data_IF_881681095788
#
_entry.id   IF_881681095788
#
_cell.length_a   1.000
_cell.length_b   1.000
_cell.length_c   1.000
_cell.angle_alpha   90.00
_cell.angle_beta   90.00
_cell.angle_gamma   90.00
#
_symmetry.space_group_name_H-M   'P 1'
#
loop_
_entity.id
_entity.type
_entity.pdbx_description
1 polymer ?
#
# COMPACT_ATOMS: atom_id res chain seq x y z
N UNK A 1 1.51 -23.51 -16.38
CA UNK A 1 2.58 -23.01 -15.35
C UNK A 1 2.20 -22.32 -14.38
N UNK A 2 1.72 -22.07 -13.21
CA UNK A 2 1.57 -21.21 -12.17
C UNK A 2 2.73 -20.70 -11.71
N UNK A 3 2.72 -19.07 -11.64
CA UNK A 3 4.12 -18.40 -10.73
C UNK A 3 3.36 -17.79 -8.98
N UNK A 4 3.07 -17.76 -7.72
CA UNK A 4 2.59 -17.27 -6.71
C UNK A 4 4.00 -16.91 -6.22
N UNK A 5 3.69 -15.77 -6.86
CA UNK A 5 4.69 -14.26 -6.12
C UNK A 5 4.49 -13.93 -4.77
N UNK A 6 3.07 -14.76 -3.78
CA UNK A 6 2.45 -14.00 -2.63
C UNK A 6 3.39 -14.70 -1.79
N UNK A 7 3.68 -16.37 -1.99
CA UNK A 7 4.71 -17.15 -1.29
C UNK A 7 6.20 -17.42 -1.44
N UNK A 8 6.85 -16.53 -2.86
CA UNK A 8 7.82 -16.52 -2.87
C UNK A 8 8.73 -16.02 -1.63
N UNK A 9 9.36 -16.83 -0.94
CA UNK A 9 10.54 -16.69 0.10
C UNK A 9 11.83 -15.33 -0.75
N UNK A 10 12.03 -15.56 -1.65
CA UNK A 10 12.86 -14.62 -2.51
C UNK A 10 12.65 -12.82 -2.13
N UNK A 11 11.55 -12.87 -2.49
CA UNK A 11 10.64 -11.54 -2.15
C UNK A 11 11.05 -10.50 -1.08
N UNK A 12 11.12 -9.44 -0.77
CA UNK A 12 11.51 -8.58 -2.40
C UNK A 12 13.00 -8.42 -2.93
N UNK A 13 13.91 -9.30 -2.21
CA UNK A 13 15.24 -9.03 -2.48
C UNK A 13 15.76 -9.44 -3.49
N UNK A 14 15.33 -11.04 -4.18
CA UNK A 14 15.49 -11.04 -6.14
C UNK A 14 14.43 -10.86 -7.07
N UNK A 15 13.44 -9.55 -6.35
CA UNK A 15 12.65 -9.11 -7.67
C UNK A 15 13.05 -8.62 -8.93
N UNK A 16 14.32 -8.27 -8.67
CA UNK A 16 14.87 -7.06 -9.39
C UNK A 16 15.52 -7.83 -10.93
N UNK A 17 16.00 -9.24 -10.47
CA UNK A 17 16.58 -10.06 -11.30
C UNK A 17 15.25 -11.46 -12.29
N UNK A 18 14.30 -10.80 -11.18
CA UNK A 18 12.99 -12.39 -11.36
C UNK A 18 12.72 -12.33 -13.18
N UNK A 19 12.60 -13.53 -13.25
CA UNK A 19 11.60 -13.55 -14.71
C UNK A 19 10.62 -12.79 -14.91
N UNK A 20 9.63 -12.59 -13.48
CA UNK A 20 8.61 -11.51 -13.99
C UNK A 20 8.82 -10.27 -14.18
N UNK A 21 10.06 -9.96 -13.48
CA UNK A 21 10.10 -8.70 -13.90
C UNK A 21 10.54 -8.28 -15.66
N UNK A 22 11.60 -9.68 -16.31
CA UNK A 22 11.54 -9.39 -17.95
C UNK A 22 10.61 -9.64 -18.26
N UNK A 23 9.50 -10.25 -17.55
CA UNK A 23 8.14 -10.92 -18.70
C UNK A 23 7.16 -9.03 -18.66
N UNK A 24 7.40 -8.37 -17.87
CA UNK A 24 5.96 -6.96 -17.27
C UNK A 24 6.94 -5.83 -17.14
N UNK A 25 8.49 -5.76 -17.53
CA UNK A 25 9.05 -4.65 -17.44
C UNK A 25 9.75 -4.43 -15.91
N UNK A 26 10.38 -3.63 -15.84
CA UNK A 26 10.84 -3.06 -14.33
C UNK A 26 10.43 -2.37 -13.72
N UNK A 27 10.17 -2.89 -12.58
CA UNK A 27 9.30 -1.84 -11.52
C UNK A 27 9.53 -0.65 -11.07
N UNK A 28 10.94 -1.14 -11.34
CA UNK A 28 12.11 0.80 -10.89
C UNK A 28 12.25 1.51 -12.02
N UNK A 29 11.04 2.15 -12.34
CA UNK A 29 11.09 3.44 -12.88
C UNK A 29 10.14 4.41 -12.28
N UNK A 30 10.62 5.47 -11.81
CA UNK A 30 10.18 7.14 -11.24
C UNK A 30 9.25 6.91 -12.21
N UNK A 31 7.98 6.96 -12.37
CA UNK A 31 6.54 7.19 -12.81
C UNK A 31 6.10 8.66 -11.97
N UNK A 32 6.56 9.77 -13.02
CA UNK A 32 5.97 11.37 -12.76
C UNK A 32 4.82 11.66 -13.85
N UNK A 33 3.72 11.83 -12.90
CA UNK A 33 2.52 11.76 -13.71
C UNK A 33 2.39 13.43 -13.25
N UNK A 34 1.90 14.22 -14.31
CA UNK A 34 1.32 15.35 -14.02
C UNK A 34 -0.20 15.79 -13.51
N UNK A 35 -1.02 16.99 -13.11
CA UNK A 35 -2.36 16.89 -12.72
C UNK A 35 -3.01 16.21 -13.86
N UNK A 36 -2.85 16.54 -15.17
CA UNK A 36 -3.26 16.26 -16.13
C UNK A 36 -3.58 14.54 -16.35
N UNK A 37 -2.25 13.80 -16.66
CA UNK A 37 -2.17 12.68 -16.21
C UNK A 37 -2.70 11.95 -15.31
N UNK A 38 -2.43 12.39 -14.17
CA UNK A 38 -3.44 12.12 -12.84
C UNK A 38 -4.77 11.83 -13.09
N UNK A 39 -5.52 12.90 -13.45
CA UNK A 39 -6.58 13.51 -13.86
C UNK A 39 -7.29 12.23 -15.02
N UNK A 40 -6.49 12.48 -15.77
CA UNK A 40 -6.92 11.48 -17.23
C UNK A 40 -7.24 9.49 -17.05
N UNK A 41 -6.33 9.60 -15.50
CA UNK A 41 -5.62 8.39 -15.21
C UNK A 41 -7.50 7.92 -14.24
N UNK A 42 -7.89 8.88 -13.44
CA UNK A 42 -8.70 8.89 -12.48
C UNK A 42 -10.06 8.85 -13.46
N UNK A 43 -9.98 9.63 -14.55
CA UNK A 43 -11.21 9.65 -15.27
C UNK A 43 -11.44 7.91 -16.41
N UNK A 44 -10.33 7.41 -16.54
CA UNK A 44 -10.02 5.98 -16.88
C UNK A 44 -10.84 5.06 -15.67
N UNK A 45 -10.45 4.97 -14.29
CA UNK A 45 -10.95 4.36 -13.61
C UNK A 45 -12.34 4.49 -13.20
N UNK A 46 -12.86 5.35 -13.35
CA UNK A 46 -14.28 5.73 -12.79
C UNK A 46 -15.62 5.75 -14.29
N UNK A 47 -14.50 5.24 -15.36
CA UNK A 47 -14.90 4.53 -16.10
C UNK A 47 -15.09 2.84 -16.10
N UNK A 48 -14.02 2.37 -15.45
CA UNK A 48 -14.08 0.63 -15.41
C UNK A 48 -12.80 0.39 -16.18
N UNK A 49 -12.41 1.57 -16.62
CA UNK A 49 -11.38 1.18 -17.78
C UNK A 49 -9.74 0.84 -17.24
N UNK A 50 -9.17 0.86 -16.33
CA UNK A 50 -7.88 0.71 -15.48
C UNK A 50 -8.36 0.65 -13.96
N UNK A 51 -7.85 -0.29 -13.36
CA UNK A 51 -7.60 -0.09 -11.54
C UNK A 51 -7.72 1.62 -11.74
N UNK A 52 -7.86 1.90 -9.91
CA UNK A 52 -7.65 3.06 -9.51
C UNK A 52 -6.31 3.41 -9.52
N UNK A 53 -5.92 5.21 -8.95
CA UNK A 53 -5.00 5.26 -8.59
C UNK A 53 -4.26 5.08 -7.30
N UNK A 54 -3.42 4.07 -7.24
CA UNK A 54 -3.17 3.59 -5.45
C UNK A 54 -1.64 4.15 -5.17
N UNK A 55 -1.67 5.54 -4.93
CA UNK A 55 -0.64 5.82 -4.72
C UNK A 55 -0.46 5.71 -3.03
N UNK A 56 0.14 4.58 -2.35
CA UNK A 56 0.85 4.29 -1.41
C UNK A 56 2.25 5.14 -1.14
N UNK A 57 2.13 5.82 0.35
CA UNK A 57 3.29 6.84 0.00
C UNK A 57 4.36 5.35 0.74
N UNK A 58 5.70 4.99 0.18
CA UNK A 58 6.67 4.32 0.92
C UNK A 58 6.94 5.15 2.46
N UNK A 59 6.09 4.06 3.02
CA UNK A 59 6.85 4.61 4.25
C UNK A 59 8.24 4.03 4.89
N UNK A 60 9.22 5.00 5.26
CA UNK A 60 10.53 4.71 5.75
C UNK A 60 10.04 3.64 6.92
N UNK A 61 10.92 2.36 7.23
CA UNK A 61 10.72 1.18 8.17
C UNK A 61 10.76 2.29 10.10
N UNK A 62 11.78 2.92 10.10
CA UNK A 62 11.27 3.70 11.08
C UNK A 62 10.19 4.61 11.42
N UNK A 63 9.80 5.13 10.59
CA UNK A 63 8.27 5.67 10.58
C UNK A 63 7.80 4.49 11.12
N UNK A 64 7.44 3.29 10.81
CA UNK A 64 6.57 2.43 11.14
C UNK A 64 6.87 1.98 12.72
N UNK A 65 8.16 1.60 12.78
CA UNK A 65 8.36 1.45 14.33
C UNK A 65 8.04 2.04 15.26
N UNK A 66 7.96 3.73 15.04
CA UNK A 66 7.42 4.82 15.69
C UNK A 66 6.13 4.42 15.94
N UNK A 67 5.49 4.39 14.82
CA UNK A 67 3.88 4.15 14.92
C UNK A 67 3.69 3.20 15.44
N UNK A 68 4.03 1.92 15.54
CA UNK A 68 3.74 0.98 16.49
C UNK A 68 4.26 0.97 17.83
N UNK A 69 5.35 1.74 18.16
CA UNK A 69 5.71 2.37 19.55
C UNK A 69 4.95 3.05 19.92
N UNK A 70 3.94 3.79 19.59
CA UNK A 70 2.48 4.46 20.21
C UNK A 70 1.34 3.02 19.88
N UNK A 71 1.88 2.65 21.15
CA UNK A 71 0.29 1.33 21.08
C UNK A 71 -0.88 2.54 21.18
N UNK A 72 -1.93 1.52 21.47
CA UNK A 72 -3.44 2.53 20.81
C UNK A 72 -3.37 2.72 22.30
N UNK A 73 -3.57 4.22 22.29
CA UNK A 73 -4.01 4.87 22.71
C UNK A 73 -5.46 5.29 23.21
N UNK A 74 -5.84 4.20 24.46
CA UNK A 74 -6.96 3.78 24.78
C UNK A 74 -8.09 5.25 25.05
N UNK A 75 -8.66 5.92 24.16
CA UNK A 75 -9.55 6.31 24.73
C UNK A 75 -10.13 5.93 25.80
N UNK A 76 -10.50 6.24 26.96
CA UNK A 76 -10.93 6.05 28.08
C UNK A 76 -12.06 6.56 27.84
N UNK A 77 -13.44 5.75 27.83
CA UNK A 77 -14.68 5.45 27.72
C UNK A 77 -15.13 5.97 29.13
N UNK A 78 -15.99 7.17 29.77
CA UNK A 78 -16.43 7.55 30.46
C UNK A 78 -18.19 7.24 30.75
N UNK A 79 -17.75 5.88 30.41
CA UNK A 79 -19.29 5.20 30.88
C UNK A 79 -19.64 5.32 32.05
N UNK A 80 -20.64 6.26 33.21
CA UNK A 80 -21.08 6.53 34.21
C UNK A 80 -22.15 5.44 34.09
N UNK A 81 -22.23 4.39 35.32
CA UNK A 81 -23.40 3.61 35.95
C UNK A 81 -24.05 3.98 37.02
N UNK A 82 -24.46 4.96 37.59
CA UNK A 82 -25.13 4.75 38.94
C UNK A 82 -26.15 3.80 38.62
N UNK A 83 -25.31 2.57 39.62
CA UNK A 83 -26.70 1.73 39.74
C UNK A 83 -27.10 1.62 41.34
N UNK A 84 -28.27 1.66 41.62
CA UNK A 84 -28.96 1.89 43.05
C UNK A 84 -28.59 0.33 43.79
N UNK A 85 -28.61 0.39 44.91
CA UNK A 85 -28.88 -0.74 46.16
C UNK A 85 -28.85 -0.01 47.08
#
# INVERSE_FOLDING_TARGET
MLIDCNSCTARPAACEDCVMTVLLGPIDGELELDDSETQALDALADGGLVPPLRMVPMLDPRHVERASARGPEHRHRPDGREEAG
#
